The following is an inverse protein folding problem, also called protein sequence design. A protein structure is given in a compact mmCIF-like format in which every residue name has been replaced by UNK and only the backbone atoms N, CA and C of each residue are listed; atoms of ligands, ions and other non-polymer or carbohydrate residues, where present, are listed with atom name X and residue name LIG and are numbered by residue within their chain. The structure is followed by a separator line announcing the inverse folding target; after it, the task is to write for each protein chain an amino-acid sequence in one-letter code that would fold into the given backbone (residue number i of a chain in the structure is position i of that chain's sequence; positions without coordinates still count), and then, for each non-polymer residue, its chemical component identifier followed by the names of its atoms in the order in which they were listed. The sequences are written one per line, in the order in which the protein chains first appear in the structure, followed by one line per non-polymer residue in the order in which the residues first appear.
data_IF_428835383470
#
_entry.id   IF_428835383470
#
_cell.length_a   1.000
_cell.length_b   1.000
_cell.length_c   1.000
_cell.angle_alpha   90.00
_cell.angle_beta   90.00
_cell.angle_gamma   90.00
#
_symmetry.space_group_name_H-M   'P 1'
#
loop_
_entity.id
_entity.type
_entity.pdbx_description
1 polymer ?
#
# COMPACT_ATOMS: atom_id res chain seq x y z
N UNK A 1 8.92 -11.36 -0.57
CA UNK A 1 9.37 -12.43 -0.21
C UNK A 1 11.12 -13.16 -1.34
N UNK A 2 12.01 -13.67 -0.39
CA UNK A 2 13.05 -14.38 -1.34
C UNK A 2 13.08 -15.85 -1.09
N UNK A 3 12.50 -16.63 -2.34
CA UNK A 3 12.86 -18.15 -2.33
C UNK A 3 14.17 -18.62 -2.90
N UNK A 4 14.59 -19.74 -1.74
CA UNK A 4 15.82 -20.33 -2.44
C UNK A 4 15.63 -21.60 -3.35
N UNK A 5 16.69 -21.92 -3.91
CA UNK A 5 16.42 -23.31 -4.69
C UNK A 5 16.10 -24.53 -4.26
N UNK A 6 15.48 -24.37 -2.78
CA UNK A 6 14.71 -25.40 -2.21
C UNK A 6 13.26 -25.60 -2.00
N UNK A 7 13.19 -24.16 -2.55
CA UNK A 7 11.47 -23.45 -2.65
C UNK A 7 11.30 -23.29 -1.33
N UNK A 8 12.11 -22.97 -0.43
CA UNK A 8 11.59 -22.32 1.10
C UNK A 8 11.97 -20.84 0.98
N UNK A 9 11.45 -20.03 1.54
CA UNK A 9 11.43 -18.69 2.08
C UNK A 9 12.90 -18.06 2.73
N UNK A 10 13.57 -17.58 2.32
CA UNK A 10 14.98 -17.09 3.56
C UNK A 10 14.13 -15.70 4.33
N UNK A 11 12.87 -15.56 4.23
CA UNK A 11 12.71 -14.08 4.25
C UNK A 11 11.63 -14.32 5.33
N UNK A 12 10.90 -13.77 6.25
CA UNK A 12 9.54 -13.79 7.31
C UNK A 12 9.13 -12.54 7.40
N UNK A 13 7.70 -12.21 7.42
CA UNK A 13 6.65 -11.02 7.43
C UNK A 13 6.58 -11.21 9.21
N UNK A 14 6.53 -10.03 9.45
CA UNK A 14 6.25 -9.52 11.19
C UNK A 14 5.22 -9.28 11.13
N UNK A 15 3.89 -9.93 11.19
CA UNK A 15 2.71 -9.31 10.95
C UNK A 15 2.05 -8.72 12.29
N UNK A 16 2.50 -8.98 13.45
CA UNK A 16 2.04 -8.50 14.21
C UNK A 16 2.54 -6.84 14.75
N UNK A 17 3.27 -6.69 13.55
CA UNK A 17 3.85 -5.21 13.78
C UNK A 17 3.94 -4.39 12.82
N UNK A 18 2.56 -4.61 11.25
CA UNK A 18 2.28 -3.75 10.39
C UNK A 18 0.93 -2.70 10.24
N UNK A 19 1.31 -1.82 9.53
CA UNK A 19 0.50 -0.61 9.82
C UNK A 19 0.21 -0.68 7.98
N UNK A 20 -1.27 -0.81 7.84
CA UNK A 20 -1.29 -0.02 6.45
C UNK A 20 -1.89 1.22 5.87
N UNK A 21 -0.85 1.49 5.09
CA UNK A 21 -0.07 2.70 4.45
C UNK A 21 -1.20 2.46 3.07
N UNK A 22 -1.85 3.38 2.51
CA UNK A 22 -2.84 3.71 1.29
C UNK A 22 -2.03 4.34 0.47
N UNK A 23 -1.99 4.34 -0.86
CA UNK A 23 -1.61 5.10 -1.88
C UNK A 23 -2.86 6.20 -2.51
N UNK A 24 -3.12 7.10 -2.52
CA UNK A 24 -4.13 8.08 -3.37
C UNK A 24 -4.09 8.31 -4.13
N UNK A 25 -4.88 8.16 -5.55
CA UNK A 25 -4.61 9.43 -6.67
C UNK A 25 -5.73 10.31 -6.65
N UNK A 26 -5.80 11.59 -6.87
CA UNK A 26 -7.22 12.32 -6.55
C UNK A 26 -6.78 13.62 -7.75
N UNK A 27 -7.97 13.97 -8.68
CA UNK A 27 -7.95 15.23 -9.73
C UNK A 27 -7.86 16.17 -8.40
N UNK A 28 -7.05 16.99 -8.75
CA UNK A 28 -6.87 18.76 -7.49
C UNK A 28 -7.94 19.82 -8.31
N UNK A 29 -8.34 20.18 -7.34
CA UNK A 29 -9.05 21.26 -7.70
C UNK A 29 -8.46 22.63 -8.38
N UNK A 30 -9.23 23.11 -9.58
CA UNK A 30 -8.58 23.52 -10.05
C UNK A 30 -7.48 22.85 -11.68
N UNK A 31 -8.09 21.57 -11.55
CA UNK A 31 -7.08 20.62 -12.93
C UNK A 31 -7.39 21.51 -13.97
N UNK A 32 -6.88 21.71 -15.06
CA UNK A 32 -6.70 22.41 -16.38
C UNK A 32 -7.75 21.19 -17.46
N UNK A 33 -7.45 20.13 -16.95
CA UNK A 33 -8.04 18.84 -17.92
C UNK A 33 -8.44 17.75 -16.69
N UNK A 34 -9.98 18.40 -16.54
CA UNK A 34 -10.55 17.34 -15.55
C UNK A 34 -10.79 16.27 -16.02
N UNK A 35 -11.67 16.10 -17.29
CA UNK A 35 -11.98 15.09 -17.90
C UNK A 35 -10.90 13.94 -17.88
N UNK A 36 -9.82 14.56 -18.76
CA UNK A 36 -8.41 14.08 -18.71
C UNK A 36 -7.58 13.07 -17.08
N UNK A 37 -7.96 13.69 -15.98
CA UNK A 37 -7.45 13.36 -14.84
C UNK A 37 -8.73 12.24 -14.37
N UNK A 38 -9.74 12.09 -14.84
CA UNK A 38 -10.80 11.35 -14.54
C UNK A 38 -10.78 10.12 -15.00
N UNK A 39 -10.35 10.56 -16.19
CA UNK A 39 -10.04 9.21 -17.51
C UNK A 39 -9.00 8.22 -16.63
N UNK A 40 -8.03 8.98 -16.13
CA UNK A 40 -6.67 8.10 -15.78
C UNK A 40 -7.02 7.63 -14.10
N UNK A 41 -7.54 8.33 -13.61
CA UNK A 41 -8.27 7.59 -12.57
C UNK A 41 -8.77 6.26 -12.59
N UNK A 42 -10.00 6.19 -13.63
CA UNK A 42 -10.71 4.77 -13.87
C UNK A 42 -9.82 4.39 -14.57
N UNK A 43 -8.60 4.85 -15.43
CA UNK A 43 -7.40 3.74 -15.81
C UNK A 43 -6.38 2.94 -14.75
N UNK A 44 -6.24 4.09 -14.08
CA UNK A 44 -5.62 3.23 -12.45
C UNK A 44 -6.44 2.17 -11.87
N UNK A 45 -7.51 2.12 -11.83
CA UNK A 45 -8.97 1.24 -11.15
C UNK A 45 -9.45 0.27 -12.51
N UNK A 46 -8.69 -0.03 -13.52
CA UNK A 46 -9.15 -1.05 -14.39
C UNK A 46 -8.89 -2.31 -13.95
N UNK A 47 -9.09 -3.38 -14.00
CA UNK A 47 -8.86 -4.41 -13.76
C UNK A 47 -7.18 -5.12 -14.01
N UNK A 48 -6.86 -4.57 -15.27
CA UNK A 48 -5.27 -5.19 -15.54
C UNK A 48 -4.71 -4.07 -14.99
N UNK A 49 -4.49 -2.75 -14.64
CA UNK A 49 -3.32 -2.10 -13.84
C UNK A 49 -4.02 -2.66 -12.45
N UNK A 50 -4.56 -2.82 -11.83
CA UNK A 50 -5.42 -3.69 -10.77
C UNK A 50 -4.26 -4.65 -10.19
N UNK A 51 -4.31 -5.89 -11.10
CA UNK A 51 -3.47 -7.09 -11.51
C UNK A 51 -2.25 -6.59 -11.51
N UNK A 52 -1.56 -5.65 -12.19
CA UNK A 52 -0.36 -5.61 -12.24
C UNK A 52 0.36 -4.95 -11.07
N UNK A 53 -0.23 -4.30 -10.06
CA UNK A 53 0.16 -3.96 -8.96
C UNK A 53 0.67 -4.13 -7.96
N UNK A 54 0.47 -6.00 -7.56
CA UNK A 54 1.60 -6.28 -6.78
C UNK A 54 3.04 -6.78 -7.78
N UNK A 55 3.10 -7.02 -9.20
CA UNK A 55 4.33 -7.48 -9.41
C UNK A 55 5.34 -6.18 -9.38
N UNK A 56 4.75 -5.30 -10.03
CA UNK A 56 4.92 -3.78 -10.28
C UNK A 56 5.19 -3.08 -9.13
N UNK A 57 5.02 -2.73 -7.58
CA UNK A 57 5.28 -2.19 -7.18
C UNK A 57 4.65 -2.76 -5.83
N UNK A 58 4.89 -4.05 -5.38
CA UNK A 58 5.05 -4.72 -4.38
C UNK A 58 3.80 -4.24 -3.11
N UNK A 59 3.04 -4.08 -3.57
CA UNK A 59 1.20 -3.58 -3.24
C UNK A 59 0.68 -4.42 -3.65
N UNK A 60 -0.44 -4.53 -2.25
CA UNK A 60 -2.17 -5.18 -2.68
C UNK A 60 -2.84 -4.40 -3.44
N UNK A 61 -3.63 -4.76 -4.34
CA UNK A 61 -4.51 -4.19 -5.42
C UNK A 61 -5.81 -3.42 -4.39
N UNK A 62 -6.41 -1.76 -4.94
CA UNK A 62 -7.18 -1.15 -4.16
C UNK A 62 -8.38 -1.69 -4.58
N UNK A 63 -8.69 -2.13 -5.60
CA UNK A 63 -9.99 -2.89 -5.97
C UNK A 63 -10.37 -4.38 -5.42
N UNK A 64 -11.28 -4.77 -4.82
CA UNK A 64 -11.38 -5.92 -3.61
C UNK A 64 -11.61 -6.67 -5.15
N UNK A 65 -11.40 -8.39 -4.69
CA UNK A 65 -11.56 -9.30 -5.86
C UNK A 65 -10.88 -9.35 -6.84
N UNK A 66 -9.52 -8.63 -7.05
CA UNK A 66 -8.53 -8.83 -8.00
C UNK A 66 -7.56 -9.48 -7.29
N UNK A 67 -7.63 -10.66 -8.49
CA UNK A 67 -6.35 -12.02 -8.49
C UNK A 67 -5.25 -11.78 -7.84
N UNK A 68 -4.41 -12.68 -7.27
CA UNK A 68 -3.50 -12.04 -6.52
C UNK A 68 -2.52 -13.23 -7.58
N UNK A 69 -1.15 -12.87 -7.58
CA UNK A 69 -0.18 -14.11 -7.95
C UNK A 69 -0.45 -15.31 -7.17
N UNK A 70 -0.22 -16.14 -7.44
CA UNK A 70 0.49 -17.59 -6.62
C UNK A 70 0.78 -17.63 -5.39
N UNK A 71 2.50 -17.37 -5.79
CA UNK A 71 3.38 -17.28 -4.59
C UNK A 71 2.96 -15.69 -3.71
N UNK A 72 2.42 -14.93 -4.11
CA UNK A 72 1.66 -13.99 -2.83
C UNK A 72 0.97 -14.25 -1.95
N UNK A 73 0.17 -15.79 -2.25
CA UNK A 73 -1.13 -16.05 -1.38
C UNK A 73 -0.17 -17.08 -0.60
N UNK A 74 1.16 -17.62 -0.96
CA UNK A 74 1.85 -18.37 -0.04
C UNK A 74 3.06 -17.19 0.97
N UNK A 75 3.55 -16.35 0.09
CA UNK A 75 4.29 -15.71 1.15
C UNK A 75 4.41 -14.22 0.96
N UNK A 76 3.05 -13.91 0.97
CA UNK A 76 2.88 -12.43 1.38
C UNK A 76 1.33 -12.15 1.98
N UNK A 77 0.74 -12.86 3.08
CA UNK A 77 0.04 -12.99 3.73
C UNK A 77 -0.40 -11.23 3.91
N UNK A 78 -1.63 -10.87 4.15
CA UNK A 78 -2.14 -9.91 4.83
C UNK A 78 -1.87 -9.85 6.35
N UNK A 79 -1.52 -8.95 7.25
CA UNK A 79 -1.89 -9.04 8.72
C UNK A 79 -3.69 -8.80 9.18
N UNK A 80 -3.50 -9.78 9.80
CA UNK A 80 -5.30 -10.04 9.98
C UNK A 80 -5.52 -8.88 10.82
N UNK A 81 -4.94 -8.51 12.29
CA UNK A 81 -4.80 -7.30 12.90
C UNK A 81 -3.65 -6.19 12.66
N UNK A 82 -3.81 -5.82 11.73
CA UNK A 82 -2.63 -4.52 11.85
C UNK A 82 -2.98 -3.57 12.69
N UNK A 83 -1.78 -2.52 12.87
CA UNK A 83 -1.77 -1.50 13.96
C UNK A 83 -2.90 -0.36 13.12
N UNK A 84 -3.88 0.17 14.05
CA UNK A 84 -4.64 1.12 12.82
C UNK A 84 -4.62 2.38 13.91
N UNK A 85 -4.41 3.23 13.26
CA UNK A 85 -4.59 4.47 13.97
C UNK A 85 -5.54 5.59 12.68
N UNK A 86 -6.13 6.33 13.18
CA UNK A 86 -7.82 7.02 12.58
C UNK A 86 -6.73 8.54 11.71
N UNK A 87 -7.36 8.52 10.65
CA UNK A 87 -6.98 9.86 9.80
C UNK A 87 -6.51 11.04 10.84
N UNK A 88 -7.68 10.99 11.46
CA UNK A 88 -7.77 12.14 12.09
C UNK A 88 -6.59 12.15 13.37
N UNK A 89 -6.16 10.98 14.07
CA UNK A 89 -5.27 11.11 15.08
C UNK A 89 -3.70 11.47 14.20
N UNK A 90 -3.72 10.75 12.81
CA UNK A 90 -2.43 11.28 12.06
C UNK A 90 -2.35 12.30 12.68
N UNK A 91 -3.72 12.95 11.80
CA UNK A 91 -3.22 14.55 11.33
C UNK A 91 -3.43 15.14 13.11
N UNK A 92 -3.75 14.83 13.40
CA UNK A 92 -3.91 16.28 15.33
C UNK A 92 -2.27 15.95 15.38
N UNK A 93 -1.67 14.58 15.87
CA UNK A 93 -0.24 14.08 16.41
C UNK A 93 0.64 14.08 15.08
N UNK A 94 0.79 14.33 14.13
CA UNK A 94 1.45 14.30 12.70
C UNK A 94 2.95 15.40 13.40
N UNK A 95 2.75 16.73 13.39
CA UNK A 95 3.77 17.74 13.63
C UNK A 95 4.41 17.13 14.94
N UNK A 96 3.80 16.87 16.24
CA UNK A 96 4.34 16.38 17.48
C UNK A 96 4.99 14.57 16.91
N UNK A 97 5.17 14.34 16.53
CA UNK A 97 5.57 12.82 16.55
C UNK A 97 6.55 12.80 15.00
N UNK A 98 6.89 13.96 13.91
CA UNK A 98 8.00 14.43 13.78
C UNK A 98 9.16 15.01 14.54
N UNK A 99 8.55 16.01 15.07
CA UNK A 99 9.66 16.84 15.81
C UNK A 99 10.11 15.66 17.14
N UNK A 100 9.70 14.63 17.63
CA UNK A 100 10.08 13.76 18.59
C UNK A 100 11.13 13.11 17.62
N UNK A 101 10.37 12.27 16.39
CA UNK A 101 11.40 11.35 15.81
C UNK A 101 12.81 12.28 15.58
N UNK A 102 12.80 13.19 14.69
CA UNK A 102 13.83 13.86 14.46
C UNK A 102 15.20 14.42 16.10
N UNK A 103 13.97 14.74 16.70
CA UNK A 103 15.07 14.46 18.36
C UNK A 103 15.44 13.97 18.74
N UNK A 104 15.07 12.31 18.09
CA UNK A 104 15.53 11.03 18.82
C UNK A 104 16.84 10.64 18.18
N UNK A 105 16.58 10.86 16.30
CA UNK A 105 17.75 10.26 15.53
C UNK A 105 18.47 11.55 15.32
N UNK A 106 19.00 12.62 15.88
CA UNK A 106 19.88 13.45 15.50
C UNK A 106 20.97 13.80 16.41
#
# INVERSE_FOLDING_TARGET
FTVDDSGESTTQALLETCFRQVEYAGVVAGAQNEVGARKFIDFLLSPDVQAAIPEAMFMYPAVADTPLPQEWEQFAPLADNPIEVSQEEIGASRDAWLRQWTAAVS
#
